data_IF_393318714838
#
_entry.id   IF_393318714838
#
_cell.length_a   1.000
_cell.length_b   1.000
_cell.length_c   1.000
_cell.angle_alpha   90.00
_cell.angle_beta   90.00
_cell.angle_gamma   90.00
#
_symmetry.space_group_name_H-M   'P 1'
#
loop_
_entity.id
_entity.type
_entity.pdbx_description
1 polymer ?
#
# COMPACT_ATOMS: atom_id res chain seq x y z
N UNK A 1 1.33 -1.91 -25.80
CA UNK A 1 1.52 -3.33 -25.63
C UNK A 1 0.54 -4.07 -24.62
N UNK A 2 -0.05 -4.77 -25.19
CA UNK A 2 -1.45 -5.53 -24.83
C UNK A 2 -1.44 -6.28 -24.02
N UNK A 3 -2.11 -6.26 -22.37
CA UNK A 3 -2.12 -6.93 -21.54
C UNK A 3 -2.64 -8.33 -21.87
N UNK A 4 -2.06 -9.46 -21.36
CA UNK A 4 -2.34 -10.85 -21.87
C UNK A 4 -3.82 -10.87 -20.93
N UNK A 5 -5.20 -11.17 -21.80
CA UNK A 5 -6.13 -11.36 -21.95
C UNK A 5 -6.23 -12.75 -21.27
N UNK A 6 -6.34 -12.92 -19.74
CA UNK A 6 -6.53 -14.44 -19.06
C UNK A 6 -7.63 -14.70 -19.58
N UNK A 7 -8.35 -16.05 -19.69
CA UNK A 7 -9.64 -16.35 -20.64
C UNK A 7 -10.79 -16.01 -19.25
N UNK A 8 -11.68 -15.58 -19.55
CA UNK A 8 -12.85 -15.39 -18.87
C UNK A 8 -13.59 -16.52 -18.14
N UNK A 9 -12.95 -16.70 -16.91
CA UNK A 9 -13.25 -17.44 -15.83
C UNK A 9 -14.60 -17.20 -15.07
N UNK A 10 -15.94 -16.60 -15.80
CA UNK A 10 -16.78 -16.10 -14.61
C UNK A 10 -17.63 -17.54 -15.24
N UNK A 11 -17.81 -17.50 -13.63
CA UNK A 11 -19.14 -18.34 -13.19
C UNK A 11 -20.14 -18.65 -13.74
N UNK A 12 -20.68 -19.58 -13.47
CA UNK A 12 -22.14 -19.82 -14.35
C UNK A 12 -23.18 -18.90 -14.25
N UNK A 13 -22.77 -17.53 -13.57
CA UNK A 13 -23.87 -16.34 -14.18
C UNK A 13 -23.34 -14.88 -14.22
N UNK A 14 -22.03 -14.95 -14.89
CA UNK A 14 -21.10 -13.97 -14.90
C UNK A 14 -20.29 -13.76 -13.83
N UNK A 15 -20.65 -14.00 -12.56
CA UNK A 15 -20.04 -13.54 -11.36
C UNK A 15 -18.24 -14.23 -11.36
N UNK A 16 -17.32 -13.21 -10.80
CA UNK A 16 -15.96 -13.32 -10.45
C UNK A 16 -15.24 -12.89 -9.24
N UNK A 17 -14.48 -14.12 -8.49
CA UNK A 17 -13.67 -13.67 -7.38
C UNK A 17 -12.53 -12.94 -8.13
N UNK A 18 -12.49 -11.93 -7.10
CA UNK A 18 -10.84 -11.55 -7.39
C UNK A 18 -10.15 -11.30 -5.85
N UNK A 19 -8.69 -11.60 -5.90
CA UNK A 19 -7.96 -11.43 -4.72
C UNK A 19 -7.25 -9.81 -4.71
N UNK A 20 -7.33 -9.20 -3.59
CA UNK A 20 -6.68 -7.86 -3.90
C UNK A 20 -5.73 -7.85 -2.62
N UNK A 21 -4.29 -7.43 -3.03
CA UNK A 21 -3.31 -7.68 -1.85
C UNK A 21 -2.40 -6.38 -2.35
N UNK A 22 -2.70 -5.67 -0.69
CA UNK A 22 -1.93 -4.97 -0.49
C UNK A 22 -0.43 -4.48 0.49
N UNK A 23 0.29 -4.62 -0.10
CA UNK A 23 1.78 -4.96 0.73
C UNK A 23 2.28 -3.59 0.91
N UNK A 24 1.95 -3.05 1.96
CA UNK A 24 2.25 -2.12 2.78
C UNK A 24 3.88 -2.11 3.44
N UNK A 25 4.15 -0.72 4.47
CA UNK A 25 5.42 -0.96 4.75
C UNK A 25 5.26 -1.56 6.47
N UNK A 26 4.09 -1.91 6.92
CA UNK A 26 3.77 -2.74 8.30
C UNK A 26 3.43 -3.31 8.15
N UNK A 27 2.07 -3.75 7.31
CA UNK A 27 0.83 -4.37 7.18
C UNK A 27 1.02 -4.89 5.89
N UNK A 28 0.35 -6.28 5.48
CA UNK A 28 0.39 -7.13 4.40
C UNK A 28 -1.78 -7.37 4.60
N UNK A 29 -1.98 -6.83 3.60
CA UNK A 29 -3.62 -7.21 3.79
C UNK A 29 -4.00 -8.02 2.30
N UNK A 30 -5.18 -8.89 2.42
CA UNK A 30 -6.03 -9.37 1.12
C UNK A 30 -6.97 -8.82 1.84
N UNK A 31 -8.24 -8.94 0.54
CA UNK A 31 -9.39 -8.71 0.46
C UNK A 31 -9.93 -9.30 -0.42
N UNK A 32 -10.84 -10.31 -0.42
CA UNK A 32 -11.56 -10.87 -1.69
C UNK A 32 -13.00 -10.71 -1.83
N UNK A 33 -13.11 -10.60 -3.09
CA UNK A 33 -14.42 -9.71 -3.66
C UNK A 33 -15.01 -10.32 -4.32
N UNK A 34 -16.30 -10.99 -4.37
CA UNK A 34 -16.75 -11.29 -5.39
C UNK A 34 -18.05 -9.86 -5.84
N UNK A 35 -17.52 -10.11 -7.47
CA UNK A 35 -17.79 -8.70 -8.54
C UNK A 35 -18.92 -9.37 -9.00
N UNK A 36 -20.52 -9.06 -9.12
CA UNK A 36 -21.56 -9.21 -10.08
C UNK A 36 -21.70 -8.67 -11.55
N UNK A 37 -22.35 -9.47 -12.22
CA UNK A 37 -22.58 -8.54 -13.62
C UNK A 37 -22.90 -7.27 -14.03
N UNK A 38 -23.69 -6.76 -12.56
CA UNK A 38 -23.83 -5.23 -12.77
C UNK A 38 -22.83 -4.83 -12.06
N UNK A 39 -21.32 -4.72 -11.66
CA UNK A 39 -20.88 -4.10 -11.33
C UNK A 39 -20.30 -4.64 -10.08
N UNK A 40 -21.61 -4.52 -9.18
CA UNK A 40 -21.97 -4.53 -7.70
C UNK A 40 -20.62 -5.21 -7.14
N UNK A 41 -20.20 -5.29 -6.06
CA UNK A 41 -19.53 -5.84 -5.50
C UNK A 41 -19.94 -6.29 -4.04
N UNK A 42 -19.19 -7.37 -3.16
CA UNK A 42 -19.38 -8.29 -1.89
C UNK A 42 -17.83 -8.90 -1.36
N UNK A 43 -17.27 -8.67 -0.12
CA UNK A 43 -16.55 -8.82 0.43
C UNK A 43 -16.82 -9.74 1.23
N UNK A 44 -15.87 -10.98 0.53
CA UNK A 44 -16.14 -12.40 0.93
C UNK A 44 -14.86 -12.78 2.21
N UNK A 45 -13.91 -12.30 2.17
CA UNK A 45 -13.34 -12.61 2.91
C UNK A 45 -12.37 -10.73 3.28
N UNK A 46 -11.15 -10.92 4.28
CA UNK A 46 -10.52 -9.86 4.50
C UNK A 46 -9.61 -10.36 5.81
N UNK A 47 -7.96 -10.48 5.25
CA UNK A 47 -7.05 -10.67 5.87
C UNK A 47 -6.06 -9.53 6.31
N UNK A 48 -5.65 -9.17 7.54
CA UNK A 48 -4.33 -8.18 8.08
C UNK A 48 -3.18 -9.01 8.48
N UNK A 49 -2.40 -8.68 7.81
CA UNK A 49 -1.05 -9.14 8.91
C UNK A 49 0.14 -8.60 8.92
N UNK A 50 0.80 -8.19 10.24
CA UNK A 50 2.07 -7.11 10.48
C UNK A 50 2.93 -7.84 10.04
N UNK A 51 3.02 -8.02 9.01
CA UNK A 51 4.86 -8.06 8.16
C UNK A 51 5.84 -7.83 8.68
N UNK A 52 6.09 -6.05 9.12
CA UNK A 52 7.01 -5.32 9.47
C UNK A 52 8.19 -5.02 8.60
N UNK A 53 7.33 -5.10 6.82
CA UNK A 53 8.72 -5.14 5.52
C UNK A 53 9.66 -3.95 5.97
N UNK A 54 8.81 -2.81 6.19
CA UNK A 54 9.65 -1.56 5.99
C UNK A 54 10.48 -1.43 7.59
N UNK A 55 10.59 -2.58 8.52
CA UNK A 55 10.95 -2.28 9.74
C UNK A 55 12.77 -2.04 9.72
N UNK A 56 13.48 -1.31 10.14
CA UNK A 56 14.73 -1.19 9.49
C UNK A 56 15.93 -0.59 8.06
N UNK A 57 14.16 -0.74 7.18
CA UNK A 57 14.57 -1.27 6.21
C UNK A 57 15.02 0.73 5.06
N UNK A 58 14.21 1.70 5.85
CA UNK A 58 14.04 3.51 5.71
C UNK A 58 15.89 4.03 6.44
N UNK A 59 16.10 3.52 7.63
CA UNK A 59 17.62 3.45 7.97
C UNK A 59 18.83 2.87 6.75
N UNK A 60 18.61 1.79 6.54
CA UNK A 60 19.96 1.03 5.77
C UNK A 60 19.94 0.88 4.28
N UNK A 61 18.25 1.49 3.98
CA UNK A 61 18.12 1.78 2.66
C UNK A 61 17.85 0.03 1.87
N UNK A 62 17.70 -0.88 2.48
CA UNK A 62 17.65 -2.43 2.18
C UNK A 62 16.11 -2.61 3.38
N UNK A 63 15.36 -3.68 2.50
CA UNK A 63 14.87 -4.80 3.33
C UNK A 63 15.75 -5.89 4.07
N UNK A 64 15.28 -5.98 4.79
CA UNK A 64 15.98 -7.33 5.84
C UNK A 64 15.42 -8.69 5.34
N UNK A 65 16.35 -9.83 5.66
CA UNK A 65 16.26 -10.83 4.84
C UNK A 65 14.95 -11.43 6.10
N UNK A 66 15.13 -11.37 7.05
CA UNK A 66 13.93 -11.93 8.34
C UNK A 66 12.78 -11.72 7.87
N UNK A 67 12.16 -9.91 7.23
CA UNK A 67 11.31 -9.32 6.90
C UNK A 67 10.75 -9.63 5.73
N UNK A 68 11.24 -10.23 5.26
CA UNK A 68 11.49 -10.76 3.48
C UNK A 68 10.94 -12.06 3.92
N UNK A 69 11.14 -13.04 4.55
CA UNK A 69 11.30 -14.66 4.49
C UNK A 69 9.78 -14.63 5.11
N UNK A 70 9.45 -13.47 6.81
CA UNK A 70 8.24 -13.60 7.23
C UNK A 70 6.98 -13.28 6.26
N UNK A 71 7.00 -12.39 5.36
CA UNK A 71 6.33 -11.42 4.19
C UNK A 71 6.12 -12.65 2.93
N UNK A 72 7.04 -13.45 2.72
CA UNK A 72 6.69 -14.84 1.50
C UNK A 72 5.54 -15.69 2.34
N UNK A 73 6.23 -16.06 3.57
CA UNK A 73 5.58 -17.53 4.51
C UNK A 73 3.82 -17.06 4.46
N UNK A 74 3.46 -15.83 5.00
CA UNK A 74 1.99 -14.92 4.78
C UNK A 74 1.71 -15.22 3.16
N UNK A 75 2.34 -14.65 2.30
CA UNK A 75 2.07 -14.52 0.52
C UNK A 75 1.21 -15.69 0.48
N UNK A 76 2.10 -16.83 0.78
CA UNK A 76 1.69 -18.54 0.45
C UNK A 76 0.36 -18.99 0.91
N UNK A 77 0.16 -18.10 2.17
CA UNK A 77 -1.05 -18.55 2.68
C UNK A 77 -2.43 -17.75 1.92
N UNK A 78 -1.78 -16.46 1.76
CA UNK A 78 -3.09 -15.68 0.96
C UNK A 78 -3.03 -16.25 -0.64
N UNK A 79 -1.90 -16.79 -1.15
CA UNK A 79 -2.01 -17.32 -2.67
C UNK A 79 -2.85 -18.98 -2.10
N UNK A 80 -3.15 -19.25 -1.31
CA UNK A 80 -3.88 -20.61 -1.01
C UNK A 80 -5.27 -20.10 -0.95
N UNK A 81 -5.44 -18.79 0.03
CA UNK A 81 -6.74 -18.80 0.27
C UNK A 81 -7.17 -18.40 -1.36
N UNK A 82 -6.90 -17.39 -2.21
CA UNK A 82 -6.92 -17.21 -3.51
C UNK A 82 -7.97 -18.19 -4.04
N UNK A 83 -6.71 -19.16 -4.47
CA UNK A 83 -7.07 -20.49 -4.52
C UNK A 83 -8.74 -21.39 -3.93
N UNK A 84 -8.64 -21.25 -2.73
CA UNK A 84 -9.40 -21.96 -2.21
C UNK A 84 -10.84 -20.83 -2.07
N UNK A 85 -11.12 -19.68 -2.70
CA UNK A 85 -12.21 -19.02 -3.05
C UNK A 85 -12.12 -19.08 -4.46
N UNK A 86 -11.95 -19.61 -5.11
CA UNK A 86 -11.85 -19.66 -6.64
C UNK A 86 -11.25 -18.77 -7.31
N UNK A 87 -10.46 -17.70 -7.07
CA UNK A 87 -10.14 -16.02 -7.28
C UNK A 87 -9.79 -16.46 -8.59
N UNK A 88 -10.75 -15.73 -9.62
CA UNK A 88 -10.29 -15.78 -10.91
C UNK A 88 -8.96 -14.95 -11.19
N UNK A 89 -8.68 -13.75 -10.59
CA UNK A 89 -7.43 -12.46 -10.77
C UNK A 89 -6.96 -12.28 -9.76
N UNK A 90 -5.73 -12.18 -9.17
CA UNK A 90 -5.22 -11.64 -8.15
C UNK A 90 -4.17 -10.12 -8.27
N UNK A 91 -4.69 -8.81 -7.73
CA UNK A 91 -4.32 -7.98 -8.28
C UNK A 91 -3.65 -7.69 -6.26
N UNK A 92 -2.22 -7.02 -6.83
CA UNK A 92 -1.14 -7.30 -6.04
C UNK A 92 -0.58 -5.79 -6.36
N UNK A 93 -0.53 -5.35 -5.40
CA UNK A 93 0.42 -3.74 -4.98
C UNK A 93 1.63 -4.00 -3.86
N UNK A 94 2.44 -3.11 -4.09
CA UNK A 94 3.16 -3.24 -3.54
C UNK A 94 4.23 -1.41 -3.14
N UNK A 95 4.31 -1.08 -2.06
CA UNK A 95 4.32 0.41 -1.71
C UNK A 95 5.53 0.78 -1.14
N UNK A 96 5.80 2.13 -0.40
CA UNK A 96 6.61 2.75 -0.25
C UNK A 96 8.20 1.26 0.46
N UNK A 97 7.94 0.93 1.07
CA UNK A 97 9.22 -0.29 1.60
C UNK A 97 9.79 -0.96 0.72
N UNK A 98 9.11 -1.20 -0.21
CA UNK A 98 9.73 -2.44 -1.48
C UNK A 98 10.06 -1.14 -2.68
N UNK A 99 9.34 0.20 -2.48
CA UNK A 99 9.84 1.15 -3.79
C UNK A 99 10.95 1.49 -3.15
N UNK A 100 11.22 2.16 -2.25
CA UNK A 100 12.04 2.56 -1.75
C UNK A 100 13.74 1.78 -1.45
N UNK A 101 13.15 0.63 -1.20
CA UNK A 101 14.22 -0.24 -0.91
C UNK A 101 15.28 -0.82 -1.98
N UNK A 102 16.55 -0.44 -1.97
CA UNK A 102 17.52 -1.31 -3.34
C UNK A 102 17.83 -2.51 -3.66
N UNK A 103 17.18 -3.80 -2.49
CA UNK A 103 16.85 -4.68 -3.02
C UNK A 103 15.41 -5.24 -3.20
N UNK A 104 14.88 -4.02 -3.08
CA UNK A 104 12.89 -4.02 -3.75
C UNK A 104 12.97 -5.05 -5.05
N UNK A 105 13.08 -4.75 -5.84
CA UNK A 105 13.30 -5.75 -7.44
C UNK A 105 13.88 -6.95 -7.23
N UNK A 106 14.48 -7.62 -6.20
CA UNK A 106 14.71 -9.04 -6.10
C UNK A 106 14.15 -9.72 -5.12
N UNK A 107 13.59 -9.17 -4.23
CA UNK A 107 12.21 -9.05 -3.27
C UNK A 107 10.99 -9.50 -4.01
N UNK A 108 10.35 -8.73 -4.84
CA UNK A 108 9.73 -9.18 -5.87
C UNK A 108 9.68 -9.75 -6.86
N UNK A 109 10.71 -10.39 -7.08
CA UNK A 109 11.07 -11.85 -7.91
C UNK A 109 11.12 -12.82 -7.05
N UNK A 110 11.99 -12.76 -5.98
CA UNK A 110 11.26 -14.10 -5.07
C UNK A 110 10.30 -14.11 -4.30
N UNK A 111 9.22 -13.29 -4.14
CA UNK A 111 7.61 -13.23 -3.83
C UNK A 111 7.22 -14.45 -5.36
N UNK A 112 7.25 -13.95 -6.59
CA UNK A 112 7.03 -14.16 -8.09
C UNK A 112 7.18 -15.71 -7.44
N UNK A 113 8.49 -16.24 -7.88
CA UNK A 113 9.02 -17.42 -7.88
C UNK A 113 8.39 -18.21 -6.69
N UNK A 114 8.22 -17.80 -5.23
CA UNK A 114 7.71 -18.94 -4.56
C UNK A 114 6.40 -18.59 -4.23
N UNK A 115 5.61 -17.90 -4.80
CA UNK A 115 3.79 -17.70 -4.21
C UNK A 115 2.31 -17.32 -5.47
N UNK A 116 3.79 -17.27 -6.69
CA UNK A 116 3.07 -16.81 -7.69
C UNK A 116 2.63 -15.43 -8.45
N UNK A 117 2.72 -14.77 -7.03
CA UNK A 117 1.75 -13.72 -7.27
C UNK A 117 2.32 -12.63 -7.76
N UNK A 118 1.88 -11.51 -8.82
CA UNK A 118 2.48 -10.42 -9.52
C UNK A 118 2.82 -9.37 -9.12
N UNK A 119 2.95 -8.86 -8.26
CA UNK A 119 3.64 -7.70 -7.72
C UNK A 119 3.41 -5.93 -8.48
N UNK A 120 2.82 -5.60 -8.83
CA UNK A 120 3.32 -4.27 -9.43
C UNK A 120 3.76 -3.29 -8.22
N UNK A 121 4.61 -2.63 -8.23
CA UNK A 121 5.22 -1.32 -7.59
C UNK A 121 4.85 -0.45 -7.17
N UNK A 122 4.06 0.26 -6.99
CA UNK A 122 2.98 1.60 -7.27
C UNK A 122 4.02 2.97 -6.65
N UNK A 123 4.12 4.00 -7.59
CA UNK A 123 4.91 5.08 -6.97
C UNK A 123 3.56 5.75 -5.92
N UNK A 124 4.28 6.77 -5.00
CA UNK A 124 3.73 7.47 -4.35
C UNK A 124 2.44 8.09 -4.44
N UNK A 125 2.29 8.83 -5.64
CA UNK A 125 1.20 10.13 -6.25
C UNK A 125 0.18 8.65 -6.82
N UNK A 126 0.28 7.46 -7.25
CA UNK A 126 -0.50 6.41 -7.65
C UNK A 126 -0.87 5.88 -6.35
N UNK A 127 -0.61 5.78 -5.25
CA UNK A 127 -0.55 5.35 -4.57
C UNK A 127 -1.75 6.04 -3.90
N UNK A 128 -1.63 7.69 -3.92
CA UNK A 128 -2.76 8.35 -3.79
C UNK A 128 -3.78 8.86 -4.21
N UNK A 129 -3.25 8.32 -5.60
CA UNK A 129 -4.77 8.38 -6.47
C UNK A 129 -5.58 7.09 -6.21
N UNK A 130 -5.04 6.20 -5.77
CA UNK A 130 -5.71 4.93 -5.55
C UNK A 130 -6.40 5.22 -4.23
N UNK A 131 -6.03 5.43 -3.15
CA UNK A 131 -6.50 5.63 -1.96
C UNK A 131 -7.53 7.13 -2.30
N UNK A 132 -7.37 7.98 -3.40
CA UNK A 132 -8.42 9.15 -3.37
C UNK A 132 -9.71 8.17 -4.14
N UNK A 133 -9.44 7.36 -5.20
CA UNK A 133 -10.75 6.31 -5.35
C UNK A 133 -11.28 5.89 -4.18
N UNK A 134 -10.48 4.93 -3.78
CA UNK A 134 -11.22 4.04 -2.57
C UNK A 134 -11.84 5.03 -1.15
N UNK A 135 -11.69 5.76 -1.30
CA UNK A 135 -12.38 6.80 -0.36
C UNK A 135 -13.52 7.59 -0.68
N UNK A 136 -13.54 7.75 -2.29
CA UNK A 136 -14.27 9.08 -2.63
C UNK A 136 -15.93 8.20 -3.42
N UNK A 137 -15.44 6.46 -3.16
CA UNK A 137 -16.41 5.78 -4.05
C UNK A 137 -17.14 5.73 -3.00
N UNK A 138 -17.21 5.55 -1.71
CA UNK A 138 -17.93 5.72 -0.80
C UNK A 138 -18.50 7.00 -0.06
N UNK A 139 -18.19 8.35 -0.72
CA UNK A 139 -18.76 9.37 -0.32
C UNK A 139 -20.20 10.16 -0.76
N UNK A 140 -20.80 10.48 -0.08
CA UNK A 140 -22.02 11.01 -0.76
C UNK A 140 -21.70 12.33 -1.44
N UNK A 141 -21.82 12.22 -2.39
CA UNK A 141 -21.94 13.27 -3.73
C UNK A 141 -21.68 14.89 -3.05
N UNK A 142 -20.41 15.83 -3.62
CA UNK A 142 -20.09 16.97 -3.15
C UNK A 142 -19.35 17.58 -4.21
N UNK A 143 -19.38 19.03 -4.58
CA UNK A 143 -18.97 19.64 -5.12
C UNK A 143 -17.76 20.47 -4.07
N UNK A 144 -18.26 19.99 -2.38
CA UNK A 144 -17.04 21.18 -1.56
C UNK A 144 -15.74 19.94 -1.78
N UNK A 145 -14.64 20.91 -1.57
CA UNK A 145 -13.18 20.34 -1.93
C UNK A 145 -12.90 19.52 -0.18
N UNK A 146 -12.17 18.60 -0.42
CA UNK A 146 -12.10 17.99 1.04
C UNK A 146 -10.66 17.59 1.08
N UNK A 147 -10.08 17.52 2.15
CA UNK A 147 -8.32 16.88 2.04
C UNK A 147 -8.35 15.59 2.68
N UNK A 148 -7.93 14.12 1.80
CA UNK A 148 -7.82 13.36 2.56
C UNK A 148 -6.11 12.99 3.18
N UNK A 149 -6.28 12.45 3.77
CA UNK A 149 -5.25 12.07 4.50
C UNK A 149 -5.20 10.55 5.02
N UNK A 150 -4.15 9.92 4.19
CA UNK A 150 -3.55 8.92 4.61
C UNK A 150 -2.48 8.44 5.43
N UNK A 151 -2.13 8.52 6.19
CA UNK A 151 -0.76 7.99 7.24
C UNK A 151 -0.11 6.79 7.19
N UNK A 152 0.37 6.28 6.27
CA UNK A 152 0.63 4.80 5.97
C UNK A 152 1.82 4.68 7.08
N UNK A 153 2.55 3.31 6.67
CA UNK A 153 4.15 3.02 7.49
C UNK A 153 5.21 3.83 6.88
N UNK A 154 5.33 3.69 5.49
CA UNK A 154 6.50 4.20 5.18
C UNK A 154 6.39 6.10 4.20
N UNK A 155 4.85 6.55 4.07
CA UNK A 155 4.96 7.60 3.59
C UNK A 155 3.79 8.20 3.85
N UNK A 156 3.12 9.49 3.74
CA UNK A 156 1.34 10.04 4.02
C UNK A 156 1.07 10.56 2.65
N UNK A 157 0.34 9.90 2.69
CA UNK A 157 -0.85 10.35 1.37
C UNK A 157 -1.67 11.90 1.61
N UNK A 158 -1.33 12.53 0.71
CA UNK A 158 -2.84 13.76 0.53
C UNK A 158 -3.14 14.05 -0.88
N UNK A 159 -4.55 14.10 -0.62
CA UNK A 159 -5.20 14.31 -1.62
C UNK A 159 -6.40 15.69 -1.51
N UNK A 160 -6.14 16.67 -2.45
CA UNK A 160 -7.07 17.88 -2.34
C UNK A 160 -8.19 17.42 -3.32
N UNK A 161 -9.86 17.35 -3.08
CA UNK A 161 -10.35 16.65 -3.96
C UNK A 161 -12.03 17.05 -3.55
N UNK A 162 -13.06 16.77 -4.80
CA UNK A 162 -14.56 16.53 -4.31
C UNK A 162 -15.09 15.17 -4.51
N UNK A 163 -15.92 14.70 -4.55
CA UNK A 163 -16.27 13.04 -4.57
C UNK A 163 -16.26 12.81 -6.18
N UNK A 164 -15.71 13.54 -7.15
CA UNK A 164 -15.61 13.01 -8.54
C UNK A 164 -14.26 13.72 -9.16
N UNK A 165 -13.56 14.41 -8.86
CA UNK A 165 -12.37 14.90 -9.06
C UNK A 165 -10.87 15.30 -8.03
N UNK A 166 -10.03 14.93 -8.12
CA UNK A 166 -9.16 15.59 -6.96
C UNK A 166 -8.35 16.40 -8.11
N UNK A 167 -7.98 17.59 -7.31
CA UNK A 167 -7.37 18.68 -7.81
C UNK A 167 -5.72 18.81 -7.87
N UNK A 168 -5.63 18.43 -6.52
CA UNK A 168 -3.98 17.92 -6.10
C UNK A 168 -4.02 16.62 -5.24
N UNK A 169 -2.83 16.03 -5.60
CA UNK A 169 -2.47 14.57 -4.78
C UNK A 169 -0.92 14.74 -4.64
N UNK A 170 -0.33 14.43 -3.48
CA UNK A 170 0.70 14.30 -3.22
C UNK A 170 0.83 12.68 -2.30
N UNK A 171 2.44 12.07 -2.51
CA UNK A 171 2.79 11.10 -1.26
C UNK A 171 4.16 11.86 -0.58
N UNK A 172 4.17 11.76 0.27
CA UNK A 172 5.45 12.13 1.71
C UNK A 172 5.54 11.57 1.86
N UNK A 173 7.40 11.44 1.96
CA UNK A 173 7.96 10.72 2.73
C UNK A 173 8.19 10.34 4.40
N UNK A 174 6.44 10.37 5.06
CA UNK A 174 6.67 10.48 6.25
C UNK A 174 5.71 9.83 6.98
N UNK A 175 5.87 8.09 6.81
CA UNK A 175 5.12 7.35 7.13
C UNK A 175 5.63 7.20 8.87
N UNK A 176 4.62 6.42 9.88
CA UNK A 176 4.93 6.03 11.12
C UNK A 176 5.94 5.19 11.24
N UNK A 177 6.23 4.24 10.41
CA UNK A 177 7.25 3.53 10.51
C UNK A 177 9.22 3.75 10.31
N UNK A 178 8.73 4.71 8.87
CA UNK A 178 9.42 5.38 8.84
C UNK A 178 10.50 6.87 9.50
N UNK A 179 9.65 7.18 10.06
CA UNK A 179 9.90 8.26 11.49
C UNK A 179 10.33 7.94 12.64
N UNK A 180 9.74 6.46 12.98
CA UNK A 180 10.09 5.48 14.27
C UNK A 180 11.65 5.09 13.90
N UNK A 181 11.87 4.55 12.91
CA UNK A 181 13.16 4.09 13.01
C UNK A 181 14.46 5.36 12.28
N UNK A 182 13.68 6.34 12.14
CA UNK A 182 14.73 7.59 11.64
C UNK A 182 15.75 8.02 13.00
N UNK A 183 14.24 8.24 13.67
CA UNK A 183 14.05 9.72 15.19
C UNK A 183 13.93 8.52 16.40
N UNK A 184 13.91 7.68 16.62
CA UNK A 184 13.29 6.73 17.67
C UNK A 184 14.91 5.84 18.44
N UNK A 185 14.98 5.47 19.49
CA UNK A 185 16.07 4.84 19.71
C UNK A 185 15.42 3.65 19.88
N UNK A 186 16.21 2.58 19.47
CA UNK A 186 15.45 1.51 19.23
C UNK A 186 15.78 0.38 20.37
N UNK A 187 16.43 0.45 21.65
CA UNK A 187 16.43 0.33 22.96
C UNK A 187 14.97 0.16 23.55
N UNK A 188 14.78 1.54 23.76
CA UNK A 188 14.23 2.40 24.48
C UNK A 188 12.51 2.77 24.42
N UNK A 189 12.38 2.40 22.78
CA UNK A 189 11.05 2.75 22.29
C UNK A 189 10.72 4.21 22.36
N UNK A 190 11.72 4.81 23.15
CA UNK A 190 11.39 6.19 23.64
C UNK A 190 12.23 7.20 22.33
N UNK A 191 11.80 8.99 22.50
CA UNK A 191 12.46 10.06 21.63
C UNK A 191 12.83 10.93 22.97
N UNK A 192 14.50 11.17 22.46
CA UNK A 192 15.17 12.55 23.44
C UNK A 192 14.30 13.65 22.79
N UNK A 193 14.31 14.41 23.45
CA UNK A 193 13.94 16.08 23.14
C UNK A 193 14.77 16.42 22.01
N UNK A 194 15.86 16.04 21.75
CA UNK A 194 17.43 16.46 20.77
C UNK A 194 16.64 15.66 19.22
N UNK A 195 16.42 14.78 19.63
CA UNK A 195 15.62 13.49 18.07
C UNK A 195 14.12 14.05 17.86
N UNK A 196 13.90 14.54 19.19
CA UNK A 196 11.90 15.00 18.38
C UNK A 196 12.43 16.41 17.85
N UNK A 197 13.43 17.42 18.17
CA UNK A 197 13.19 18.43 17.86
C UNK A 197 14.62 18.36 16.73
N UNK A 198 14.98 17.67 15.85
CA UNK A 198 15.10 17.36 14.41
C UNK A 198 13.98 16.75 13.76
N UNK A 199 12.81 15.62 14.69
CA UNK A 199 12.08 15.52 13.57
C UNK A 199 10.87 16.60 13.07
N UNK A 200 11.09 17.78 13.85
CA UNK A 200 9.85 18.49 13.62
C UNK A 200 10.83 19.73 12.77
N UNK A 201 11.90 19.51 13.04
CA UNK A 201 13.23 20.63 11.45
C UNK A 201 13.59 19.26 10.61
N UNK A 202 12.75 18.70 9.97
CA UNK A 202 13.24 17.50 9.16
C UNK A 202 12.95 18.44 7.70
N UNK A 203 14.16 18.60 7.19
CA UNK A 203 13.73 19.21 5.79
C UNK A 203 12.94 18.16 4.95
N UNK A 204 12.92 17.62 4.85
CA UNK A 204 11.83 16.71 4.07
C UNK A 204 10.28 16.88 4.70
N UNK A 205 10.28 17.44 5.58
CA UNK A 205 8.74 17.37 5.71
C UNK A 205 8.73 19.31 5.42
N UNK A 206 9.26 20.21 5.62
CA UNK A 206 8.66 21.59 5.54
C UNK A 206 9.21 21.63 4.04
N UNK A 207 9.77 21.08 3.03
CA UNK A 207 9.99 21.32 1.73
C UNK A 207 8.83 20.49 0.85
N UNK A 208 8.13 19.59 0.98
CA UNK A 208 7.15 18.70 0.65
C UNK A 208 5.92 19.22 1.09
N UNK A 209 5.63 19.99 2.60
CA UNK A 209 4.34 20.45 3.02
C UNK A 209 4.39 21.58 2.05
N UNK A 210 5.39 22.49 2.00
CA UNK A 210 5.31 23.96 1.39
C UNK A 210 5.20 23.96 -0.26
N UNK A 211 5.01 22.72 -0.57
CA UNK A 211 4.66 22.75 -2.38
C UNK A 211 2.77 22.24 -1.82
N UNK A 212 2.24 21.59 -1.12
CA UNK A 212 1.31 21.74 -1.28
C UNK A 212 0.51 22.69 -0.81
N UNK A 213 0.96 23.76 -0.12
CA UNK A 213 0.67 25.31 0.41
C UNK A 213 0.02 26.50 -0.72
N UNK A 214 0.88 25.91 -1.61
CA UNK A 214 1.19 26.62 -3.12
C UNK A 214 -0.13 26.44 -4.17
N UNK A 215 -1.38 26.56 -3.37
CA UNK A 215 -2.37 26.52 -4.28
C UNK A 215 -3.27 27.92 -4.45
#
# INVERSE_FOLDING_TARGET
>A
MSHPVVPDQAGPDGERVIGIIDLGSNSLRLMLVRILPDGSHTVLNQVKNMVRLGEGAFETGHLREESMARTINVLRGMAEMCGVYGASEVIAIATAAVRDAANGPDFMRRVKEKTGIDFRVVSGREEARLIYLGVSSGLAHTESLRLFIDIGGGSTELVVGNSEEYRNLDSLKMGCVRLSNLFFDKDSGTISAKRYAALQRSEEHTSELQSLIRI
#
